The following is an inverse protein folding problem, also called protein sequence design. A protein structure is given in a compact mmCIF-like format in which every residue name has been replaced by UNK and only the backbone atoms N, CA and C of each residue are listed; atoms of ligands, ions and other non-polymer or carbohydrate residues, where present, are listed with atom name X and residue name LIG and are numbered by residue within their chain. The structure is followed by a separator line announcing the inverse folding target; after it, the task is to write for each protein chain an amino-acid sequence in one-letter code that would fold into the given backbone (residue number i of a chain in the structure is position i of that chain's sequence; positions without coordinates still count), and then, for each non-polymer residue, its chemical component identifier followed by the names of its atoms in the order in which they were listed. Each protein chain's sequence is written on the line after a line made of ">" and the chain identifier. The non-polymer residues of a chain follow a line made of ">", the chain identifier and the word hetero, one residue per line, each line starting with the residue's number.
data_IF_464325534549
#
_entry.id   IF_464325534549
#
_cell.length_a   1.000
_cell.length_b   1.000
_cell.length_c   1.000
_cell.angle_alpha   90.00
_cell.angle_beta   90.00
_cell.angle_gamma   90.00
#
_symmetry.space_group_name_H-M   'P 1'
#
loop_
_entity.id
_entity.type
_entity.pdbx_description
1 polymer ?
#
# COMPACT_ATOMS: atom_id res chain seq x y z
N UNK A 1 -1.86 35.43 25.61
CA UNK A 1 -0.98 34.57 25.08
C UNK A 1 0.17 34.06 24.68
N UNK A 2 1.47 34.50 25.08
CA UNK A 2 2.51 34.57 23.78
C UNK A 2 2.74 32.69 23.09
N UNK A 3 3.14 32.58 21.57
CA UNK A 3 3.13 31.79 21.18
C UNK A 3 4.19 31.10 21.45
N UNK A 4 4.02 29.72 21.33
CA UNK A 4 5.22 28.68 21.95
C UNK A 4 5.73 28.09 20.62
N UNK A 5 7.00 28.20 20.19
CA UNK A 5 7.76 27.73 19.33
C UNK A 5 7.87 25.82 19.40
N UNK A 6 6.91 24.89 18.45
CA UNK A 6 7.26 23.55 18.80
C UNK A 6 7.97 22.99 17.63
N UNK A 7 9.00 21.92 18.08
CA UNK A 7 10.16 21.84 16.69
C UNK A 7 8.67 20.27 16.41
N UNK A 8 8.24 20.42 14.81
CA UNK A 8 7.03 19.59 14.17
C UNK A 8 7.86 19.19 13.16
N UNK A 9 7.35 18.39 13.02
CA UNK A 9 7.32 17.35 11.38
C UNK A 9 6.20 16.97 10.75
N UNK A 10 6.36 17.45 9.46
CA UNK A 10 4.89 17.39 8.77
C UNK A 10 5.56 15.73 7.38
N UNK A 11 4.30 14.96 7.77
CA UNK A 11 3.79 13.70 6.92
C UNK A 11 3.08 13.92 6.18
N UNK A 12 2.81 14.19 4.92
CA UNK A 12 1.31 14.06 4.39
C UNK A 12 1.34 13.01 3.57
N UNK A 13 0.13 12.36 2.18
CA UNK A 13 0.15 11.32 2.34
C UNK A 13 -1.06 11.92 0.81
N UNK A 14 -1.18 11.66 0.01
CA UNK A 14 -2.34 11.63 -1.19
C UNK A 14 -2.58 10.35 -2.00
N UNK A 15 -3.61 9.79 -2.58
CA UNK A 15 -4.26 9.65 -3.43
C UNK A 15 -4.07 10.11 -4.84
N UNK A 16 -4.30 11.55 -4.54
CA UNK A 16 -4.56 12.12 -5.89
C UNK A 16 -3.42 12.99 -6.18
N UNK A 17 -3.29 13.58 -7.10
CA UNK A 17 -1.72 14.36 -8.01
C UNK A 17 -2.29 15.78 -7.50
N UNK A 18 -1.66 15.89 -6.21
CA UNK A 18 -1.36 17.05 -5.67
C UNK A 18 -1.28 18.50 -6.73
N UNK A 19 -0.32 18.09 -7.62
CA UNK A 19 0.18 19.05 -8.52
C UNK A 19 -0.58 19.32 -9.53
N UNK A 20 -1.72 18.34 -10.21
CA UNK A 20 -2.68 18.52 -10.84
C UNK A 20 -4.08 19.18 -10.16
N UNK A 21 -4.19 19.08 -8.74
CA UNK A 21 -5.17 19.52 -7.66
C UNK A 21 -4.67 20.97 -7.95
N UNK A 22 -3.65 21.64 -7.74
CA UNK A 22 -3.18 22.44 -7.55
C UNK A 22 -3.42 23.54 -8.81
N UNK A 23 -3.01 23.04 -9.84
CA UNK A 23 -3.35 23.61 -10.92
C UNK A 23 -4.82 23.74 -11.29
N UNK A 24 -5.84 23.07 -10.96
CA UNK A 24 -6.90 23.15 -10.94
C UNK A 24 -7.67 23.85 -9.78
N UNK A 25 -7.06 24.56 -8.75
CA UNK A 25 -7.11 25.09 -7.90
C UNK A 25 -7.95 24.90 -6.65
N UNK A 26 -7.95 23.49 -6.77
CA UNK A 26 -8.44 22.71 -5.85
C UNK A 26 -7.97 22.20 -4.52
N UNK A 27 -6.11 22.87 -4.74
CA UNK A 27 -5.54 23.16 -3.66
C UNK A 27 -4.48 24.33 -3.48
N UNK A 28 -3.90 24.14 -2.30
CA UNK A 28 -3.04 25.52 -2.46
C UNK A 28 -1.76 25.74 -2.69
N UNK A 29 -1.31 26.36 -3.75
CA UNK A 29 -0.34 26.29 -4.27
C UNK A 29 0.83 27.00 -3.59
N UNK A 30 0.90 27.65 -2.22
CA UNK A 30 1.75 28.11 -1.35
C UNK A 30 1.82 26.96 -0.68
N UNK A 31 1.03 26.24 -0.19
CA UNK A 31 1.61 25.04 0.90
C UNK A 31 1.63 24.15 0.05
N UNK A 32 1.54 23.93 -1.33
CA UNK A 32 2.64 22.82 -2.32
C UNK A 32 4.06 23.28 -2.39
N UNK A 33 4.20 24.25 -2.57
CA UNK A 33 5.71 24.82 -2.51
C UNK A 33 6.49 24.79 -1.14
N UNK A 34 5.55 24.74 -0.45
CA UNK A 34 6.18 24.74 1.05
C UNK A 34 6.53 22.98 1.37
N UNK A 35 5.73 22.06 0.70
CA UNK A 35 5.94 20.87 0.46
C UNK A 35 6.36 20.00 -0.25
N UNK A 36 6.96 20.09 -1.23
CA UNK A 36 7.71 20.04 -2.27
C UNK A 36 8.85 19.48 -1.96
N UNK A 37 9.41 20.06 -0.61
CA UNK A 37 11.17 19.52 -0.85
C UNK A 37 11.62 18.03 -0.60
N UNK A 38 10.67 17.03 -0.30
CA UNK A 38 10.93 15.58 -1.01
C UNK A 38 9.38 14.61 -1.03
N UNK A 39 9.43 14.24 -2.26
CA UNK A 39 7.97 13.74 -2.30
C UNK A 39 8.68 12.49 -2.90
N UNK A 40 8.19 11.34 -2.10
CA UNK A 40 8.15 10.00 -2.87
C UNK A 40 6.91 9.28 -3.04
N UNK A 41 6.94 8.54 -4.84
CA UNK A 41 5.71 8.54 -5.25
C UNK A 41 6.08 6.54 -5.22
N UNK A 42 4.68 6.06 -4.76
CA UNK A 42 4.97 4.70 -4.08
C UNK A 42 3.92 4.26 -5.10
N UNK A 43 5.10 3.63 -6.13
CA UNK A 43 4.34 2.74 -6.91
C UNK A 43 2.71 1.33 -6.81
N UNK A 44 2.04 1.48 -7.76
CA UNK A 44 1.16 0.31 -7.52
C UNK A 44 1.71 -1.01 -7.66
N UNK A 45 0.72 -1.80 -6.84
CA UNK A 45 1.20 -3.25 -6.83
C UNK A 45 1.59 -4.08 -7.80
N UNK A 46 0.82 -3.52 -9.46
CA UNK A 46 1.27 -4.38 -10.72
C UNK A 46 2.61 -3.31 -11.10
N UNK A 47 2.95 -2.69 -10.87
CA UNK A 47 4.45 -2.21 -11.02
C UNK A 47 5.60 -2.11 -10.39
N UNK A 48 4.92 -3.41 -9.41
CA UNK A 48 6.24 -3.98 -8.06
C UNK A 48 5.71 -5.30 -7.82
N UNK A 49 5.90 -5.95 -9.00
CA UNK A 49 5.06 -7.52 -8.70
C UNK A 49 6.03 -8.43 -7.88
N UNK A 50 7.75 -8.37 -7.96
CA UNK A 50 8.90 -8.97 -7.23
C UNK A 50 8.53 -8.84 -6.01
N UNK A 51 7.61 -7.18 -5.28
CA UNK A 51 7.54 -7.41 -3.94
C UNK A 51 6.34 -8.02 -3.17
N UNK A 52 5.52 -8.68 -4.19
CA UNK A 52 4.35 -9.34 -3.96
C UNK A 52 4.41 -10.11 -2.59
N UNK A 53 5.21 -11.28 -2.97
CA UNK A 53 5.87 -12.00 -2.30
C UNK A 53 6.80 -12.03 -0.82
N UNK A 54 6.89 -11.06 -1.00
CA UNK A 54 7.82 -10.46 0.28
C UNK A 54 6.76 -9.73 1.45
N UNK A 55 5.81 -8.93 0.52
CA UNK A 55 4.89 -8.30 1.51
C UNK A 55 3.76 -9.16 1.89
N UNK A 56 3.15 -10.51 1.21
CA UNK A 56 2.68 -11.58 1.51
C UNK A 56 3.01 -12.22 2.39
N UNK A 57 3.92 -12.48 2.89
CA UNK A 57 4.86 -13.00 4.07
C UNK A 57 4.74 -12.26 4.92
N UNK A 58 5.28 -10.82 5.06
CA UNK A 58 5.00 -9.74 6.09
C UNK A 58 3.55 -9.46 6.69
N UNK A 59 2.44 -9.98 5.93
CA UNK A 59 1.09 -9.89 6.00
C UNK A 59 0.57 -11.12 7.10
N UNK A 60 0.71 -12.13 6.02
CA UNK A 60 0.51 -13.53 7.12
C UNK A 60 0.89 -13.57 8.32
N UNK A 61 2.55 -12.96 8.66
CA UNK A 61 3.07 -13.16 9.79
C UNK A 61 2.61 -12.14 10.70
N UNK A 62 2.31 -10.42 10.53
CA UNK A 62 1.42 -9.91 11.04
C UNK A 62 -0.42 -9.96 11.49
N UNK A 63 -0.45 -10.69 11.20
CA UNK A 63 -2.26 -10.94 11.03
C UNK A 63 -2.41 -12.59 11.66
N UNK A 64 -1.37 -13.57 11.57
CA UNK A 64 -1.31 -15.11 11.92
C UNK A 64 -2.30 -15.47 10.92
N UNK A 65 -2.55 -15.51 9.79
CA UNK A 65 -2.92 -16.14 8.89
C UNK A 65 -2.36 -17.66 8.91
N UNK A 66 -3.16 -18.70 9.15
CA UNK A 66 -2.87 -19.97 8.56
C UNK A 66 -2.56 -20.50 7.23
N UNK A 67 -1.61 -19.65 6.86
CA UNK A 67 -0.78 -19.88 5.46
C UNK A 67 0.74 -20.05 5.57
N UNK A 68 1.08 -21.21 6.35
CA UNK A 68 2.51 -21.33 6.21
C UNK A 68 3.47 -21.98 5.10
N UNK A 69 2.57 -22.35 4.27
CA UNK A 69 3.23 -22.98 3.03
C UNK A 69 3.80 -21.95 1.97
N UNK A 70 4.86 -21.77 2.04
CA UNK A 70 5.27 -21.47 0.53
C UNK A 70 5.32 -21.94 -0.60
N UNK A 71 4.79 -23.05 -0.63
CA UNK A 71 3.86 -23.75 -1.83
C UNK A 71 2.75 -23.13 -2.00
N UNK A 72 1.98 -22.80 -1.30
CA UNK A 72 0.94 -22.08 -1.78
C UNK A 72 1.31 -20.61 -2.37
N UNK A 73 2.09 -19.75 -1.72
CA UNK A 73 2.32 -17.93 -2.30
C UNK A 73 2.96 -19.04 -3.72
N UNK A 74 4.11 -19.55 -3.96
CA UNK A 74 4.32 -20.09 -5.21
C UNK A 74 3.40 -20.36 -5.89
N UNK A 75 2.43 -21.10 -5.49
CA UNK A 75 1.22 -21.54 -6.52
C UNK A 75 0.43 -20.40 -7.06
N UNK A 76 0.72 -19.68 -5.98
CA UNK A 76 -0.56 -18.14 -6.49
C UNK A 76 0.30 -17.08 -7.71
N UNK A 77 1.82 -17.39 -7.66
CA UNK A 77 2.64 -16.54 -8.25
C UNK A 77 1.85 -16.40 -9.74
N UNK A 78 1.57 -17.20 -10.98
CA UNK A 78 0.46 -16.90 -12.07
C UNK A 78 -0.50 -16.72 -11.91
N UNK A 79 -1.15 -16.37 -10.81
CA UNK A 79 -2.43 -15.65 -10.68
C UNK A 79 -2.05 -13.84 -10.01
N UNK A 80 -0.84 -14.12 -9.36
CA UNK A 80 -0.47 -12.20 -9.09
C UNK A 80 0.33 -11.52 -10.58
N UNK A 81 0.66 -12.34 -11.54
CA UNK A 81 1.33 -12.19 -12.66
C UNK A 81 0.64 -11.59 -13.92
N UNK A 82 -0.75 -11.81 -13.26
CA UNK A 82 -2.21 -11.75 -14.68
C UNK A 82 -2.86 -10.25 -13.44
N UNK A 83 -3.22 -10.80 -12.25
CA UNK A 83 -3.83 -9.61 -11.68
C UNK A 83 -3.57 -8.29 -11.34
N UNK A 84 -4.98 -7.71 -12.20
CA UNK A 84 -4.18 -6.01 -11.78
C UNK A 84 -4.11 -5.13 -10.50
N UNK A 85 -4.74 -5.86 -9.23
CA UNK A 85 -4.96 -5.22 -7.83
C UNK A 85 -5.00 -3.77 -7.70
N UNK A 86 -6.54 -3.43 -8.23
CA UNK A 86 -6.72 -2.16 -8.43
C UNK A 86 -6.50 -1.41 -7.16
N UNK A 87 -6.83 -2.01 -6.01
CA UNK A 87 -7.07 -1.68 -4.85
C UNK A 87 -5.33 -2.22 -4.03
N UNK A 88 -4.29 -2.68 -4.85
CA UNK A 88 -3.27 -2.40 -4.26
C UNK A 88 -3.15 -3.62 -3.13
N UNK A 89 -2.74 -3.16 -2.14
CA UNK A 89 -2.34 -4.15 -1.09
C UNK A 89 -3.57 -4.63 0.01
N UNK A 90 -4.53 -3.82 -0.80
CA UNK A 90 -6.29 -4.20 0.40
C UNK A 90 -6.48 -5.43 -0.51
N UNK A 91 -6.26 -5.26 -1.93
CA UNK A 91 -7.07 -6.87 -3.05
C UNK A 91 -6.14 -7.93 -2.16
N UNK A 92 -4.74 -7.89 -2.31
CA UNK A 92 -3.72 -8.44 -1.89
C UNK A 92 -3.95 -9.62 0.00
N UNK A 93 -4.41 -8.41 0.12
CA UNK A 93 -4.60 -8.54 2.19
C UNK A 93 -6.22 -9.40 1.71
N UNK A 94 -7.33 -9.08 1.53
CA UNK A 94 -8.62 -9.80 0.68
C UNK A 94 -8.31 -11.12 0.34
N UNK A 95 -6.97 -11.53 -0.52
CA UNK A 95 -7.00 -12.68 -1.36
C UNK A 95 -6.56 -13.79 0.17
N UNK A 96 -5.27 -12.92 0.51
CA UNK A 96 -4.71 -13.95 1.49
C UNK A 96 -5.65 -14.01 2.73
N UNK A 97 -6.61 -13.41 3.64
CA UNK A 97 -7.53 -14.19 4.23
C UNK A 97 -8.18 -14.92 3.92
N UNK A 98 -9.04 -14.55 2.74
CA UNK A 98 -9.54 -15.87 1.85
C UNK A 98 -9.40 -17.18 1.87
N UNK A 99 -8.02 -16.79 1.52
CA UNK A 99 -7.40 -18.16 1.35
C UNK A 99 -6.71 -18.59 2.49
N UNK A 100 -6.48 -18.03 3.69
CA UNK A 100 -6.45 -18.85 5.63
C UNK A 100 -7.88 -19.47 5.54
N UNK A 101 -8.78 -18.81 5.39
CA UNK A 101 -10.15 -19.17 5.50
C UNK A 101 -10.91 -20.59 5.09
N UNK A 102 -10.32 -20.43 4.01
CA UNK A 102 -10.68 -21.87 2.52
C UNK A 102 -9.71 -22.73 3.23
N UNK A 103 -8.27 -23.03 3.34
CA UNK A 103 -7.33 -23.70 3.71
C UNK A 103 -7.69 -24.45 5.25
N UNK A 104 -8.43 -23.57 5.78
CA UNK A 104 -8.67 -24.12 7.53
C UNK A 104 -9.80 -25.07 7.31
N UNK A 105 -11.13 -24.71 5.80
CA UNK A 105 -12.16 -25.23 5.96
C UNK A 105 -12.08 -26.48 5.17
N UNK A 106 -11.04 -26.59 5.07
CA UNK A 106 -9.88 -27.63 3.59
C UNK A 106 -9.28 -28.72 4.69
N UNK A 107 -9.11 -28.77 5.87
CA UNK A 107 -8.07 -29.11 6.62
C UNK A 107 -8.98 -29.73 7.82
#
# INVERSE_FOLDING_TARGET
>A
MQPAFFDVRFIMTSQKNIFEEAKNGMFSEKLLRVLKPLSICIPPLRERREDIEFIAGGIIQKYGLDLTDKALLLGLREYYENHAFPENLHDLKRLLFYLSVKHRLES
#
